data_IF_491248122397
#
_entry.id   IF_491248122397
#
_cell.length_a   1.000
_cell.length_b   1.000
_cell.length_c   1.000
_cell.angle_alpha   90.00
_cell.angle_beta   90.00
_cell.angle_gamma   90.00
#
_symmetry.space_group_name_H-M   'P 1'
#
loop_
_entity.id
_entity.type
_entity.pdbx_description
1 polymer ?
#
# COMPACT_ATOMS: atom_id res chain seq x y z
N UNK A 1 -41.89 -25.31 -48.42
CA UNK A 1 -41.95 -25.92 -46.79
C UNK A 1 -41.03 -26.68 -46.00
N UNK A 2 -41.12 -25.49 -45.18
CA UNK A 2 -40.33 -26.46 -43.91
C UNK A 2 -40.62 -27.73 -43.52
N UNK A 3 -40.18 -28.84 -43.14
CA UNK A 3 -40.56 -29.45 -42.65
C UNK A 3 -40.85 -29.38 -41.45
N UNK A 4 -41.64 -29.67 -40.36
CA UNK A 4 -41.98 -30.12 -39.09
C UNK A 4 -40.57 -29.84 -38.19
N UNK A 5 -39.85 -29.01 -37.58
CA UNK A 5 -38.82 -29.31 -36.93
C UNK A 5 -39.38 -30.38 -35.80
N UNK A 6 -38.01 -31.61 -36.06
CA UNK A 6 -38.71 -32.51 -34.70
C UNK A 6 -38.16 -31.46 -33.66
N UNK A 7 -38.99 -31.27 -32.64
CA UNK A 7 -39.41 -31.08 -31.65
C UNK A 7 -38.32 -31.85 -30.31
N UNK A 8 -37.65 -32.74 -30.50
CA UNK A 8 -37.20 -33.52 -29.50
C UNK A 8 -35.44 -33.51 -30.09
N UNK A 9 -34.99 -32.76 -31.34
CA UNK A 9 -33.63 -32.45 -31.61
C UNK A 9 -33.09 -31.92 -30.80
N UNK A 10 -31.71 -31.39 -30.79
CA UNK A 10 -31.08 -30.35 -30.09
C UNK A 10 -31.54 -30.15 -28.77
N UNK A 11 -31.69 -30.88 -27.95
CA UNK A 11 -31.96 -30.88 -26.70
C UNK A 11 -31.15 -31.45 -25.30
N UNK A 12 -31.37 -31.42 -24.20
CA UNK A 12 -30.53 -32.53 -23.43
C UNK A 12 -31.51 -33.03 -22.38
N UNK A 13 -31.70 -34.20 -22.61
CA UNK A 13 -32.15 -35.00 -22.22
C UNK A 13 -31.79 -35.33 -20.43
N UNK A 14 -32.63 -35.46 -19.35
CA UNK A 14 -32.53 -35.39 -18.02
C UNK A 14 -33.22 -36.62 -17.54
N UNK A 15 -32.71 -37.31 -16.67
CA UNK A 15 -33.79 -38.31 -16.23
C UNK A 15 -33.89 -37.84 -14.92
N UNK A 16 -35.33 -37.24 -14.46
CA UNK A 16 -35.63 -37.12 -13.32
C UNK A 16 -35.74 -37.79 -11.65
N UNK A 17 -36.07 -39.26 -12.21
CA UNK A 17 -35.46 -40.18 -11.12
C UNK A 17 -34.36 -40.00 -10.46
N UNK A 18 -32.96 -40.32 -11.41
CA UNK A 18 -31.67 -40.06 -11.40
C UNK A 18 -30.71 -38.52 -10.97
N UNK A 19 -31.72 -37.45 -11.35
CA UNK A 19 -31.22 -36.08 -11.26
C UNK A 19 -29.95 -36.11 -12.07
N UNK A 20 -30.13 -36.68 -13.36
CA UNK A 20 -28.90 -36.47 -14.18
C UNK A 20 -29.26 -35.91 -15.22
N UNK A 21 -27.90 -35.78 -16.17
CA UNK A 21 -28.25 -35.22 -17.26
C UNK A 21 -27.44 -36.60 -18.48
N UNK A 22 -28.65 -36.86 -19.16
CA UNK A 22 -28.47 -38.29 -19.83
C UNK A 22 -27.82 -38.43 -20.83
N UNK A 23 -27.60 -37.14 -21.87
CA UNK A 23 -26.73 -36.36 -23.52
C UNK A 23 -27.88 -35.20 -23.63
N UNK A 24 -27.03 -35.13 -24.71
CA UNK A 24 -27.72 -34.24 -25.99
C UNK A 24 -28.04 -35.31 -26.98
N UNK A 25 -29.50 -35.05 -27.60
CA UNK A 25 -30.11 -35.41 -28.62
C UNK A 25 -29.84 -34.74 -30.32
N UNK A 26 -28.90 -35.26 -31.14
CA UNK A 26 -28.41 -35.57 -32.26
C UNK A 26 -29.37 -35.79 -33.50
N UNK A 27 -30.43 -36.97 -33.03
CA UNK A 27 -31.34 -37.58 -34.21
C UNK A 27 -32.57 -38.26 -33.07
N UNK A 28 -33.08 -38.25 -33.90
CA UNK A 28 -34.32 -38.97 -33.23
C UNK A 28 -35.04 -40.40 -34.77
N UNK A 29 -35.33 -41.48 -34.31
CA UNK A 29 -36.46 -41.99 -35.27
C UNK A 29 -37.59 -42.38 -34.19
N UNK A 30 -38.82 -42.90 -34.69
CA UNK A 30 -40.21 -43.02 -34.19
C UNK A 30 -40.43 -44.29 -34.75
N UNK A 31 -40.37 -45.69 -33.79
CA UNK A 31 -40.89 -46.70 -34.22
C UNK A 31 -42.33 -47.06 -33.82
N UNK A 32 -43.13 -47.48 -34.42
CA UNK A 32 -44.49 -47.99 -34.03
C UNK A 32 -44.82 -49.42 -34.20
N UNK A 33 -45.11 -49.98 -32.52
CA UNK A 33 -44.66 -51.71 -32.38
C UNK A 33 -45.54 -52.05 -31.37
N UNK A 34 -46.85 -53.00 -31.84
CA UNK A 34 -47.80 -53.15 -30.61
C UNK A 34 -48.98 -52.42 -30.32
N UNK A 35 -49.36 -51.02 -31.71
CA UNK A 35 -49.96 -50.17 -31.57
C UNK A 35 -49.25 -49.23 -30.82
N UNK A 36 -48.07 -48.93 -30.16
CA UNK A 36 -47.50 -47.71 -29.10
C UNK A 36 -46.30 -47.68 -30.25
N UNK A 37 -46.06 -46.20 -29.96
CA UNK A 37 -45.03 -44.93 -30.54
C UNK A 37 -43.95 -45.33 -29.25
N UNK A 38 -42.95 -45.71 -29.98
CA UNK A 38 -41.45 -45.14 -29.54
C UNK A 38 -40.72 -44.04 -30.04
N UNK A 39 -39.96 -44.02 -29.36
CA UNK A 39 -38.81 -42.76 -29.69
C UNK A 39 -37.76 -43.09 -29.18
N UNK A 40 -36.68 -43.45 -30.43
CA UNK A 40 -35.22 -43.70 -30.28
C UNK A 40 -34.26 -42.48 -30.53
N UNK A 41 -34.09 -42.26 -29.40
CA UNK A 41 -32.83 -40.80 -28.99
C UNK A 41 -31.63 -41.38 -29.52
N UNK A 42 -30.92 -40.98 -30.59
CA UNK A 42 -29.77 -40.98 -30.45
C UNK A 42 -29.12 -39.97 -29.86
N UNK A 43 -28.36 -40.23 -28.61
CA UNK A 43 -27.43 -38.90 -27.78
C UNK A 43 -26.08 -39.36 -27.68
N UNK A 44 -25.31 -37.93 -27.35
CA UNK A 44 -24.03 -37.67 -27.61
C UNK A 44 -23.97 -37.60 -25.86
N UNK A 45 -23.56 -38.63 -25.14
CA UNK A 45 -23.24 -38.94 -23.46
C UNK A 45 -22.01 -37.95 -23.14
N UNK A 46 -22.09 -36.96 -21.73
CA UNK A 46 -21.59 -36.27 -21.57
C UNK A 46 -20.71 -37.30 -20.40
N UNK A 47 -19.21 -37.48 -20.15
CA UNK A 47 -18.43 -38.50 -19.70
C UNK A 47 -17.96 -37.64 -18.51
N UNK A 48 -18.01 -36.20 -18.14
CA UNK A 48 -17.34 -35.59 -17.01
C UNK A 48 -17.24 -34.09 -16.90
N UNK A 49 -18.81 -34.27 -16.49
CA UNK A 49 -19.36 -33.09 -15.71
C UNK A 49 -18.26 -32.50 -14.31
N UNK A 50 -17.91 -33.22 -13.50
CA UNK A 50 -17.06 -33.27 -11.63
C UNK A 50 -16.26 -31.68 -12.51
N UNK A 51 -15.73 -31.25 -13.86
CA UNK A 51 -14.37 -30.49 -13.72
C UNK A 51 -14.62 -29.22 -14.55
N UNK A 52 -15.35 -28.97 -14.65
CA UNK A 52 -16.09 -27.53 -15.10
C UNK A 52 -15.29 -26.94 -16.17
N UNK A 53 -14.82 -27.52 -17.30
CA UNK A 53 -13.65 -27.51 -17.99
C UNK A 53 -14.71 -27.76 -19.31
N UNK A 54 -15.25 -26.95 -20.11
CA UNK A 54 -16.28 -27.30 -21.93
C UNK A 54 -14.95 -27.32 -22.60
N UNK A 55 -14.38 -28.57 -22.75
CA UNK A 55 -13.90 -28.42 -23.68
C UNK A 55 -14.32 -28.69 -25.30
N UNK A 56 -14.24 -28.17 -26.84
CA UNK A 56 -14.55 -28.64 -27.89
C UNK A 56 -14.29 -30.20 -28.06
N UNK A 57 -14.36 -31.52 -27.86
CA UNK A 57 -13.85 -32.53 -28.24
C UNK A 57 -14.54 -33.39 -27.12
N UNK A 58 -15.45 -33.09 -26.03
CA UNK A 58 -16.03 -34.16 -25.07
C UNK A 58 -16.99 -35.21 -25.37
N UNK A 59 -17.21 -35.55 -26.36
CA UNK A 59 -18.31 -36.26 -26.76
C UNK A 59 -17.77 -37.85 -27.28
N UNK A 60 -17.60 -38.60 -26.65
CA UNK A 60 -16.81 -39.87 -26.74
C UNK A 60 -17.84 -41.26 -27.33
N UNK A 61 -18.76 -41.04 -26.64
CA UNK A 61 -19.69 -42.32 -27.49
C UNK A 61 -21.03 -41.65 -27.84
N UNK A 62 -21.99 -42.37 -28.97
CA UNK A 62 -23.17 -41.91 -29.13
C UNK A 62 -23.96 -43.14 -28.54
N UNK A 63 -24.87 -42.95 -27.58
CA UNK A 63 -25.89 -43.78 -26.53
C UNK A 63 -27.53 -43.67 -27.93
N UNK A 64 -27.83 -44.81 -27.89
CA UNK A 64 -29.40 -45.01 -28.19
C UNK A 64 -30.21 -45.55 -27.16
N UNK A 65 -31.43 -44.18 -26.73
CA UNK A 65 -32.17 -44.76 -26.04
C UNK A 65 -33.98 -45.29 -26.95
N UNK A 66 -34.17 -46.12 -25.92
CA UNK A 66 -36.06 -46.36 -26.79
C UNK A 66 -36.65 -45.96 -25.83
N UNK A 67 -37.51 -44.47 -25.64
CA UNK A 67 -38.59 -44.02 -25.03
C UNK A 67 -40.15 -44.17 -25.29
N UNK A 68 -41.03 -44.30 -24.04
CA UNK A 68 -42.24 -44.12 -24.61
C UNK A 68 -42.96 -43.00 -24.31
N UNK A 69 -43.53 -42.25 -25.02
CA UNK A 69 -44.56 -41.01 -24.75
C UNK A 69 -44.82 -40.87 -23.32
N UNK A 70 -45.39 -41.82 -22.55
CA UNK A 70 -45.67 -41.82 -21.34
C UNK A 70 -44.30 -41.60 -20.28
N UNK A 71 -43.37 -41.67 -20.93
CA UNK A 71 -41.53 -41.95 -20.01
C UNK A 71 -41.80 -40.22 -19.83
N UNK A 72 -42.13 -39.40 -21.09
CA UNK A 72 -41.51 -37.82 -21.39
C UNK A 72 -42.70 -36.93 -20.11
N UNK A 73 -42.21 -36.21 -19.20
CA UNK A 73 -43.18 -35.44 -18.16
C UNK A 73 -42.91 -34.25 -18.75
N UNK A 74 -41.83 -33.68 -19.47
CA UNK A 74 -42.51 -32.61 -19.78
C UNK A 74 -41.23 -32.11 -21.13
N UNK A 75 -41.02 -31.44 -22.41
CA UNK A 75 -40.53 -31.17 -23.56
C UNK A 75 -40.56 -29.35 -23.53
N UNK A 76 -39.08 -28.70 -22.83
CA UNK A 76 -39.05 -27.84 -22.56
C UNK A 76 -38.22 -27.42 -24.32
N UNK A 77 -38.07 -25.76 -24.48
CA UNK A 77 -37.10 -25.37 -25.63
C UNK A 77 -35.53 -25.84 -25.38
N UNK A 78 -34.58 -25.96 -24.79
CA UNK A 78 -33.40 -26.64 -24.28
C UNK A 78 -33.21 -28.08 -23.84
N UNK A 79 -34.50 -28.66 -23.37
CA UNK A 79 -34.47 -29.76 -22.35
C UNK A 79 -35.63 -30.73 -22.29
N UNK A 80 -35.63 -31.92 -22.47
CA UNK A 80 -36.47 -33.03 -22.48
C UNK A 80 -36.34 -33.76 -20.95
N UNK A 81 -37.30 -33.99 -20.16
CA UNK A 81 -37.23 -34.68 -18.86
C UNK A 81 -37.83 -35.51 -19.10
N UNK A 82 -37.32 -36.92 -18.66
CA UNK A 82 -37.98 -38.01 -18.89
C UNK A 82 -38.24 -38.08 -17.30
N UNK A 83 -39.38 -38.63 -17.18
CA UNK A 83 -39.81 -39.50 -15.59
C UNK A 83 -39.69 -40.97 -15.55
N UNK A 84 -39.91 -41.72 -16.51
CA UNK A 84 -39.63 -43.14 -15.95
C UNK A 84 -41.46 -43.56 -15.54
N UNK A 85 -42.54 -42.72 -15.84
CA UNK A 85 -43.78 -42.38 -15.18
C UNK A 85 -43.37 -42.17 -13.28
N UNK A 86 -42.23 -41.79 -13.36
CA UNK A 86 -42.73 -41.40 -11.70
C UNK A 86 -42.81 -39.89 -11.44
N UNK A 87 -43.38 -39.38 -11.25
CA UNK A 87 -43.52 -37.66 -10.60
C UNK A 87 -42.99 -38.02 -9.40
N UNK A 88 -41.92 -37.41 -8.93
CA UNK A 88 -41.28 -37.13 -7.38
C UNK A 88 -42.26 -36.62 -6.90
N UNK A 89 -42.41 -37.75 -5.50
CA UNK A 89 -42.88 -37.27 -4.57
C UNK A 89 -43.55 -35.84 -4.01
N UNK A 90 -44.65 -35.50 -3.74
CA UNK A 90 -45.16 -34.02 -3.30
C UNK A 90 -43.54 -33.07 -2.40
N UNK A 91 -43.44 -33.87 -0.93
CA UNK A 91 -42.79 -33.87 -0.21
C UNK A 91 -41.47 -33.84 -0.63
N UNK A 92 -40.61 -34.04 -1.89
CA UNK A 92 -39.75 -33.55 -2.56
C UNK A 92 -39.74 -32.33 -3.44
N UNK A 93 -40.36 -32.34 -4.05
CA UNK A 93 -41.06 -31.00 -4.73
C UNK A 93 -40.80 -30.02 -3.41
N UNK A 94 -41.53 -30.17 -2.57
CA UNK A 94 -41.63 -29.19 -1.44
C UNK A 94 -40.22 -28.72 -0.40
N UNK A 95 -38.96 -30.20 -0.49
CA UNK A 95 -37.64 -29.69 0.11
C UNK A 95 -36.77 -29.09 -1.16
N UNK A 96 -37.08 -29.49 -2.66
CA UNK A 96 -36.54 -28.60 -3.09
C UNK A 96 -36.32 -26.91 -3.43
N UNK A 97 -38.31 -26.51 -2.93
CA UNK A 97 -38.21 -25.32 -2.74
C UNK A 97 -37.83 -24.84 -2.05
N UNK A 98 -37.29 -25.60 -0.57
CA UNK A 98 -37.07 -24.84 0.54
C UNK A 98 -35.44 -25.02 0.48
N UNK A 99 -34.75 -25.82 -0.81
CA UNK A 99 -33.18 -25.74 -1.00
C UNK A 99 -32.95 -24.46 -1.93
N UNK A 100 -33.95 -24.39 -2.64
CA UNK A 100 -34.13 -22.86 -3.75
C UNK A 100 -33.90 -21.79 -2.86
N UNK A 101 -35.16 -21.47 -1.77
CA UNK A 101 -34.75 -20.42 -1.02
C UNK A 101 -33.91 -20.43 -0.28
N UNK A 102 -32.90 -21.05 0.52
CA UNK A 102 -32.02 -21.56 1.24
C UNK A 102 -31.10 -20.91 0.11
N UNK A 103 -30.45 -21.17 -0.65
CA UNK A 103 -29.60 -21.19 -1.89
C UNK A 103 -29.77 -19.83 -2.31
N UNK A 104 -30.91 -19.35 -2.21
CA UNK A 104 -30.94 -17.19 -2.87
C UNK A 104 -30.87 -16.66 -1.70
N UNK A 105 -31.12 -17.11 -0.77
CA UNK A 105 -30.71 -16.08 0.79
C UNK A 105 -28.84 -16.22 0.78
N UNK A 106 -28.48 -17.76 0.65
CA UNK A 106 -26.95 -17.75 0.88
C UNK A 106 -26.46 -16.70 -0.60
N UNK A 107 -26.67 -16.85 -1.81
CA UNK A 107 -26.14 -15.84 -2.70
C UNK A 107 -26.05 -14.09 -2.62
N UNK A 108 -27.67 -14.02 -1.95
CA UNK A 108 -27.94 -12.06 -1.22
C UNK A 108 -26.33 -12.21 -0.55
N UNK A 109 -26.13 -13.17 0.57
CA UNK A 109 -25.37 -12.90 1.58
C UNK A 109 -23.87 -13.04 0.90
N UNK A 110 -23.35 -13.58 0.24
CA UNK A 110 -22.51 -13.69 -1.00
C UNK A 110 -21.93 -12.35 -1.57
N UNK A 111 -22.80 -11.77 -2.41
CA UNK A 111 -23.58 -10.81 -2.56
C UNK A 111 -22.78 -10.00 -2.03
N UNK A 112 -23.35 -9.72 -0.41
CA UNK A 112 -23.31 -8.14 0.65
C UNK A 112 -21.46 -8.81 0.29
N UNK A 113 -20.71 -9.77 1.46
CA UNK A 113 -19.85 -9.95 1.60
C UNK A 113 -18.81 -9.50 0.27
N UNK A 114 -18.82 -9.44 -1.09
CA UNK A 114 -18.74 -9.63 -2.15
C UNK A 114 -18.23 -7.91 -1.99
N UNK A 115 -20.04 -6.81 -1.71
CA UNK A 115 -19.24 -5.33 -1.53
C UNK A 115 -18.11 -5.23 -0.68
N UNK A 116 -18.39 -5.66 0.97
CA UNK A 116 -17.52 -5.53 1.69
C UNK A 116 -16.31 -5.87 1.29
N UNK A 117 -15.63 -6.88 0.46
CA UNK A 117 -14.52 -6.79 0.37
C UNK A 117 -13.94 -5.97 -0.49
N UNK A 118 -14.84 -5.11 -1.54
CA UNK A 118 -14.41 -4.49 -2.39
C UNK A 118 -14.08 -2.97 -1.84
N UNK A 119 -14.82 -2.56 -1.12
CA UNK A 119 -15.08 -1.67 -0.28
C UNK A 119 -13.59 -1.64 0.67
N UNK A 120 -12.96 -3.05 1.35
CA UNK A 120 -11.92 -2.90 2.04
C UNK A 120 -10.99 -2.71 0.91
N UNK A 121 -10.57 -3.71 -0.01
CA UNK A 121 -9.91 -3.61 -1.05
C UNK A 121 -8.97 -2.28 -1.64
N UNK A 122 -10.57 -1.29 -1.69
CA UNK A 122 -10.48 0.21 -1.78
C UNK A 122 -10.22 0.98 -0.72
N UNK A 123 -9.97 0.93 0.37
CA UNK A 123 -10.25 1.22 1.70
C UNK A 123 -7.93 1.10 1.44
N UNK A 124 -7.65 -0.12 1.81
CA UNK A 124 -6.39 -0.43 1.86
C UNK A 124 -5.83 0.30 0.78
N UNK A 125 -5.63 -0.07 -0.21
CA UNK A 125 -4.87 0.60 -1.74
C UNK A 125 -5.23 2.38 -1.30
N UNK A 126 -6.05 3.03 -0.84
CA UNK A 126 -5.84 4.16 -0.56
C UNK A 126 -5.22 4.86 1.40
N UNK A 127 -5.41 3.51 1.90
CA UNK A 127 -4.31 3.95 3.07
C UNK A 127 -2.65 3.08 2.68
N UNK A 128 -2.37 2.34 1.62
CA UNK A 128 -1.14 2.06 1.11
C UNK A 128 -0.96 3.23 0.60
N UNK A 129 -1.49 4.01 -0.18
CA UNK A 129 -0.90 4.95 -1.10
C UNK A 129 -0.54 6.23 0.51
N UNK A 130 -1.23 6.71 1.18
CA UNK A 130 -1.13 7.22 2.52
C UNK A 130 0.44 6.83 3.06
N UNK A 131 0.61 5.75 3.14
CA UNK A 131 1.74 5.36 4.05
C UNK A 131 2.70 5.33 3.06
N UNK A 132 3.28 5.35 1.69
CA UNK A 132 3.82 5.73 0.58
C UNK A 132 4.37 6.99 0.96
N UNK A 133 3.49 8.08 1.06
CA UNK A 133 4.02 9.57 1.46
C UNK A 133 4.02 9.69 2.66
N UNK A 134 3.58 9.28 3.69
CA UNK A 134 4.14 9.36 5.14
C UNK A 134 5.64 9.02 5.00
N UNK A 135 5.83 7.91 4.56
CA UNK A 135 7.55 7.83 4.77
C UNK A 135 8.29 8.05 3.73
N UNK A 136 7.98 9.38 2.82
CA UNK A 136 8.88 10.11 1.59
C UNK A 136 8.94 10.96 2.84
N UNK A 137 7.57 11.54 3.08
CA UNK A 137 8.02 12.57 4.61
C UNK A 137 8.98 12.55 5.68
N UNK A 138 8.60 10.66 5.99
CA UNK A 138 9.76 10.87 6.98
C UNK A 138 10.90 10.75 6.97
N UNK A 139 11.44 10.56 5.65
CA UNK A 139 12.69 10.28 4.72
C UNK A 139 13.12 11.70 4.57
N UNK A 140 12.57 13.14 4.08
CA UNK A 140 12.77 14.17 4.16
C UNK A 140 13.15 14.86 5.61
N UNK A 141 12.25 14.69 6.44
CA UNK A 141 12.34 14.89 8.00
C UNK A 141 14.01 14.70 8.83
N UNK A 142 14.56 12.84 8.33
CA UNK A 142 15.55 12.65 8.14
C UNK A 142 17.03 13.36 8.01
N UNK A 143 16.77 13.69 6.60
CA UNK A 143 17.85 14.62 5.98
C UNK A 143 18.47 16.42 7.04
N UNK A 144 16.77 16.76 6.89
CA UNK A 144 16.44 17.70 7.58
C UNK A 144 16.96 17.62 9.38
N UNK A 145 16.92 16.96 9.65
CA UNK A 145 17.47 16.71 11.30
C UNK A 145 18.98 16.34 11.17
N UNK A 146 19.44 15.23 9.78
CA UNK A 146 20.86 15.29 9.71
C UNK A 146 21.74 17.07 9.60
N UNK A 147 21.04 17.61 8.44
CA UNK A 147 21.62 19.21 8.29
C UNK A 147 21.42 20.10 9.61
N UNK A 148 20.30 20.24 10.31
CA UNK A 148 20.50 20.42 11.88
C UNK A 148 21.28 20.11 12.09
N UNK A 149 21.93 19.06 12.77
CA UNK A 149 23.10 18.52 13.60
C UNK A 149 24.34 18.62 12.92
N UNK A 150 24.39 18.96 11.72
CA UNK A 150 25.47 19.61 11.60
C UNK A 150 25.82 21.21 11.40
N UNK A 151 24.61 21.89 11.51
CA UNK A 151 24.63 23.32 11.47
C UNK A 151 24.80 23.66 12.90
N UNK A 152 23.97 22.70 13.91
CA UNK A 152 24.61 23.21 15.46
C UNK A 152 25.74 22.34 16.21
N UNK A 153 26.89 21.67 15.27
CA UNK A 153 28.06 21.12 15.19
C UNK A 153 28.77 22.54 14.73
N UNK A 154 28.49 23.14 13.78
CA UNK A 154 29.15 24.02 13.70
C UNK A 154 29.01 25.45 14.18
N UNK A 155 27.77 25.69 14.88
CA UNK A 155 27.48 27.01 15.93
C UNK A 155 28.48 26.93 17.34
N UNK A 156 29.03 25.37 17.48
CA UNK A 156 29.34 25.44 18.84
C UNK A 156 30.65 25.39 17.99
N UNK A 157 31.39 25.21 17.53
CA UNK A 157 32.81 25.44 16.96
C UNK A 157 33.12 27.17 16.80
N UNK A 158 32.17 28.13 16.28
CA UNK A 158 31.92 29.21 16.13
C UNK A 158 31.47 29.93 17.60
N UNK A 159 31.32 29.58 18.52
CA UNK A 159 30.73 29.94 19.95
C UNK A 159 32.17 29.52 20.66
N UNK A 160 33.12 28.84 20.28
CA UNK A 160 34.31 28.32 20.83
C UNK A 160 35.15 29.51 20.16
N UNK A 161 35.48 29.66 18.81
CA UNK A 161 36.10 30.65 18.11
C UNK A 161 35.67 31.90 18.86
N UNK A 162 34.42 32.55 19.06
CA UNK A 162 34.00 33.52 19.86
C UNK A 162 34.55 33.88 20.83
N UNK A 163 34.38 32.73 21.60
CA UNK A 163 35.02 33.29 23.75
C UNK A 163 36.76 32.86 23.31
N UNK A 164 37.44 32.54 22.58
CA UNK A 164 38.69 32.67 22.70
C UNK A 164 39.47 33.76 21.71
N UNK A 165 38.36 34.55 20.87
CA UNK A 165 38.10 36.04 20.23
C UNK A 165 38.41 37.06 21.48
N UNK A 166 37.24 36.66 22.41
CA UNK A 166 37.31 37.15 23.80
C UNK A 166 38.56 37.49 24.75
N UNK A 167 38.90 36.27 24.99
CA UNK A 167 40.03 36.41 26.14
C UNK A 167 41.31 37.47 25.08
N UNK A 168 41.86 36.68 23.69
CA UNK A 168 42.65 37.41 23.31
C UNK A 168 42.26 39.03 23.00
N UNK A 169 41.17 39.53 23.34
CA UNK A 169 40.85 40.81 23.46
C UNK A 169 41.03 41.50 25.06
N UNK A 170 40.71 40.48 25.77
CA UNK A 170 41.43 40.90 27.10
C UNK A 170 43.16 40.74 26.94
N UNK A 171 43.84 40.04 26.71
CA UNK A 171 45.24 40.14 27.00
C UNK A 171 45.20 41.23 26.07
N UNK A 172 44.99 41.32 25.13
CA UNK A 172 45.42 42.88 24.26
C UNK A 172 45.27 43.91 25.31
N UNK A 173 44.25 44.26 26.08
CA UNK A 173 43.88 45.28 26.65
C UNK A 173 44.63 45.18 28.07
N UNK A 174 44.82 43.46 28.94
CA UNK A 174 45.88 43.97 29.26
C UNK A 174 47.70 44.82 28.91
N UNK A 175 48.19 44.00 28.11
CA UNK A 175 49.29 44.56 27.23
C UNK A 175 49.14 46.01 27.12
N UNK A 176 48.46 46.33 25.97
CA UNK A 176 48.11 47.91 26.21
C UNK A 176 47.88 48.83 27.50
N UNK A 177 47.18 48.31 28.91
CA UNK A 177 47.84 48.76 29.52
C UNK A 177 49.23 48.72 30.36
N UNK A 178 49.67 47.61 30.18
CA UNK A 178 50.92 47.28 30.57
C UNK A 178 52.35 48.63 29.64
N UNK A 179 51.74 48.63 28.45
CA UNK A 179 52.23 49.74 27.40
C UNK A 179 52.12 51.04 27.99
N UNK A 180 50.82 51.55 28.38
CA UNK A 180 50.83 52.73 28.94
C UNK A 180 51.44 52.91 30.76
N UNK A 181 51.52 52.02 31.20
CA UNK A 181 52.32 52.13 32.45
C UNK A 181 53.84 52.46 32.13
N UNK A 182 54.22 51.91 31.40
CA UNK A 182 55.90 52.04 31.11
C UNK A 182 56.51 53.00 30.10
N UNK A 183 55.30 53.89 29.77
CA UNK A 183 55.32 55.18 28.87
C UNK A 183 55.34 56.09 29.98
N UNK A 184 54.76 56.08 31.34
CA UNK A 184 54.51 56.57 32.38
C UNK A 184 55.26 56.64 33.23
N UNK A 185 56.15 55.53 33.30
CA UNK A 185 57.13 55.29 34.50
C UNK A 185 58.72 56.11 33.33
N UNK A 186 58.58 55.82 32.14
CA UNK A 186 59.62 56.57 31.41
C UNK A 186 59.64 57.87 31.05
N UNK A 187 58.55 58.44 31.12
CA UNK A 187 58.12 59.58 31.53
C UNK A 187 58.75 60.72 32.73
N UNK A 188 58.06 59.83 33.70
CA UNK A 188 58.86 60.43 35.01
C UNK A 188 60.32 60.31 35.08
N UNK A 189 60.83 59.10 35.00
CA UNK A 189 62.61 58.94 35.44
C UNK A 189 63.18 60.31 33.66
N UNK A 190 62.62 60.40 32.84
CA UNK A 190 63.17 61.35 32.01
C UNK A 190 62.94 62.62 32.78
N UNK A 191 61.62 62.95 33.28
CA UNK A 191 61.60 64.34 34.08
C UNK A 191 62.38 64.33 34.98
N UNK A 192 62.58 63.25 35.79
CA UNK A 192 63.08 63.82 36.97
C UNK A 192 64.60 63.74 37.05
N UNK A 193 65.16 62.65 36.05
CA UNK A 193 66.63 63.08 35.50
C UNK A 193 66.79 64.35 34.93
N UNK A 194 66.38 64.82 34.10
CA UNK A 194 66.02 66.48 33.28
C UNK A 194 66.20 67.13 34.53
N UNK A 195 65.18 67.18 35.75
CA UNK A 195 65.45 68.18 36.90
C UNK A 195 66.15 67.84 37.77
N UNK A 196 67.18 66.80 37.97
CA UNK A 196 68.56 66.51 38.76
C UNK A 196 69.03 67.29 38.15
N UNK A 197 69.86 66.89 36.83
CA UNK A 197 70.59 67.57 35.58
C UNK A 197 70.45 69.05 36.16
N UNK A 198 69.36 69.67 35.86
CA UNK A 198 69.12 71.17 35.86
C UNK A 198 69.24 71.48 37.37
N UNK A 199 69.13 70.89 38.08
CA UNK A 199 69.31 71.28 39.56
C UNK A 199 70.90 71.08 40.20
N UNK A 200 71.99 70.27 39.18
CA UNK A 200 73.14 70.25 39.87
C UNK A 200 74.03 71.39 38.99
N UNK A 201 73.26 71.99 37.13
CA UNK A 201 73.60 73.04 36.80
C UNK A 201 73.69 74.47 37.32
N UNK A 202 72.18 74.44 37.55
CA UNK A 202 71.61 75.65 38.63
C UNK A 202 72.98 76.02 39.65
N UNK A 203 73.19 74.88 40.73
CA UNK A 203 73.61 74.90 41.72
C UNK A 203 75.49 75.26 41.45
N UNK A 204 75.83 74.38 40.49
CA UNK A 204 77.08 74.31 39.82
C UNK A 204 77.38 75.88 39.76
N UNK A 205 76.64 76.60 38.92
CA UNK A 205 76.16 78.42 38.30
C UNK A 205 76.10 79.14 39.40
N UNK A 206 75.46 78.91 40.60
CA UNK A 206 75.00 79.60 41.87
C UNK A 206 76.20 79.52 42.44
N UNK A 207 77.10 78.58 42.51
CA UNK A 207 78.04 77.87 43.52
C UNK A 207 79.60 78.89 42.78
N UNK A 208 79.56 78.46 41.31
CA UNK A 208 81.04 79.68 40.49
C UNK A 208 80.60 81.15 40.34
N UNK A 209 79.37 81.85 40.70
CA UNK A 209 79.58 83.10 40.84
C UNK A 209 79.16 83.76 42.43
N UNK A 210 79.40 82.75 43.15
CA UNK A 210 79.42 82.91 44.73
C UNK A 210 78.15 83.29 45.31
N UNK A 211 77.07 83.08 44.52
CA UNK A 211 75.85 83.11 45.16
C UNK A 211 74.59 82.59 46.30
N UNK A 212 75.23 81.25 46.33
CA UNK A 212 74.68 80.35 47.31
C UNK A 212 74.48 80.91 48.56
N UNK A 213 73.34 81.41 49.53
CA UNK A 213 73.38 81.48 50.78
C UNK A 213 73.19 80.14 51.26
N UNK A 214 73.97 80.05 52.32
CA UNK A 214 74.07 79.22 53.07
C UNK A 214 72.59 79.26 54.21
N UNK A 215 71.71 78.28 54.26
CA UNK A 215 70.63 78.77 55.07
C UNK A 215 70.51 77.68 56.59
N UNK A 216 70.88 78.27 57.37
CA UNK A 216 70.78 77.52 58.81
C UNK A 216 69.83 76.93 59.41
#
# INVERSE_FOLDING_TARGET
MESPSNQLVNKFVISLPEGKILGFVTDINVEVSDNQYYFILRMKVFENLSRGEFHPGMFSSEKKIKIKPEDIVNVGPDVIILGDGKVPPLREIERLVHIAEEYNALVKELEKKEEEIKKLKEENKELQKIIEELERKVKRLEVIEDDFGHLKEQLLKQEGQLEMAREYIKLLEGIRHDIDEIRNNITSLISGYIEEVMRKVVNEELNARGLKKTII
#
